data_IF_800354721786
#
_entry.id   IF_800354721786
#
_cell.length_a   1.000
_cell.length_b   1.000
_cell.length_c   1.000
_cell.angle_alpha   90.00
_cell.angle_beta   90.00
_cell.angle_gamma   90.00
#
_symmetry.space_group_name_H-M   'P 1'
#
loop_
_entity.id
_entity.type
_entity.pdbx_description
1 polymer ?
#
# COMPACT_ATOMS: atom_id res chain seq x y z
N UNK A 1 18.43 11.81 10.71
CA UNK A 1 18.64 10.44 9.95
C UNK A 1 17.32 10.36 10.49
N UNK A 2 16.31 9.91 9.19
CA UNK A 2 15.06 9.91 8.88
C UNK A 2 15.04 8.42 9.40
N UNK A 3 14.30 7.98 10.22
CA UNK A 3 13.87 6.93 11.16
C UNK A 3 13.10 5.77 10.13
N UNK A 4 13.06 5.73 9.03
CA UNK A 4 12.68 5.01 8.36
C UNK A 4 12.35 3.46 8.36
N UNK A 5 13.16 3.04 9.25
CA UNK A 5 13.02 1.44 9.50
C UNK A 5 11.34 0.82 9.63
N UNK A 6 10.42 1.85 10.70
CA UNK A 6 9.39 1.60 10.34
C UNK A 6 8.44 1.62 9.35
N UNK A 7 9.06 2.10 8.60
CA UNK A 7 8.22 2.53 7.15
C UNK A 7 8.11 1.73 6.15
N UNK A 8 7.03 1.38 5.49
CA UNK A 8 7.19 0.24 4.35
C UNK A 8 7.14 0.65 3.02
N UNK A 9 6.41 1.63 2.20
CA UNK A 9 6.59 1.91 0.85
C UNK A 9 5.52 3.29 1.06
N UNK A 10 7.07 4.56 0.57
CA UNK A 10 6.06 5.34 0.09
C UNK A 10 5.23 5.56 -1.15
N UNK A 11 3.86 5.75 -1.39
CA UNK A 11 3.35 5.86 -2.34
C UNK A 11 3.04 7.18 -2.82
N UNK A 12 3.46 7.42 -4.19
CA UNK A 12 3.17 8.57 -4.38
C UNK A 12 1.22 8.34 -5.28
N UNK A 13 1.21 9.22 -6.73
CA UNK A 13 0.48 8.85 -7.24
C UNK A 13 -0.50 7.34 -7.56
N UNK A 14 -1.51 6.90 -7.35
CA UNK A 14 -2.44 5.77 -7.22
C UNK A 14 -3.51 5.74 -8.51
N UNK A 15 -3.43 5.28 -9.80
CA UNK A 15 -4.44 5.49 -10.11
C UNK A 15 -5.32 3.93 -11.01
N UNK A 16 -6.22 4.21 -11.07
CA UNK A 16 -7.31 2.66 -11.87
C UNK A 16 -7.77 2.74 -12.96
N UNK A 17 -7.17 1.97 -13.98
CA UNK A 17 -7.97 2.21 -15.72
C UNK A 17 -8.68 1.29 -15.51
N UNK A 18 -10.02 1.24 -15.69
CA UNK A 18 -11.08 0.32 -16.28
C UNK A 18 -11.31 0.41 -17.55
N UNK A 19 -11.90 -0.46 -18.12
CA UNK A 19 -12.41 -0.24 -19.96
C UNK A 19 -12.61 0.81 -20.55
N UNK A 20 -13.27 1.89 -19.83
CA UNK A 20 -14.04 2.81 -19.53
C UNK A 20 -12.80 4.05 -19.77
N UNK A 21 -12.42 4.22 -18.51
CA UNK A 21 -11.39 5.31 -18.13
C UNK A 21 -10.59 5.16 -17.15
N UNK A 22 -9.82 6.12 -17.01
CA UNK A 22 -8.47 6.32 -15.65
C UNK A 22 -9.39 7.30 -14.72
N UNK A 23 -9.33 6.58 -13.67
CA UNK A 23 -9.84 7.40 -12.26
C UNK A 23 -8.42 7.21 -11.07
N UNK A 24 -8.41 8.93 -10.52
CA UNK A 24 -6.96 8.66 -9.75
C UNK A 24 -7.83 8.31 -7.99
N UNK A 25 -6.88 7.49 -7.47
CA UNK A 25 -7.23 7.30 -6.10
C UNK A 25 -6.19 7.82 -5.40
N UNK A 26 -7.24 9.17 -4.57
CA UNK A 26 -6.66 10.11 -3.42
C UNK A 26 -6.58 9.71 -2.10
N UNK A 27 -7.50 8.69 -1.60
CA UNK A 27 -7.48 8.54 -0.39
C UNK A 27 -6.58 8.44 0.70
N UNK A 28 -5.18 8.19 -0.20
CA UNK A 28 -4.33 8.21 0.93
C UNK A 28 -3.49 9.68 0.88
N UNK A 29 -4.02 10.26 0.19
CA UNK A 29 -3.56 12.64 0.64
C UNK A 29 -4.57 12.64 1.59
N UNK A 30 -6.18 12.11 1.61
CA UNK A 30 -6.82 13.00 2.28
C UNK A 30 -6.50 13.02 4.06
N UNK A 31 -7.13 13.85 4.92
CA UNK A 31 -7.19 13.80 6.32
C UNK A 31 -7.27 13.08 6.78
N UNK A 32 -8.43 12.06 6.61
CA UNK A 32 -8.98 11.14 7.12
C UNK A 32 -8.78 9.82 6.17
N UNK A 33 -7.36 9.99 6.31
CA UNK A 33 -6.61 8.07 5.94
C UNK A 33 -7.06 7.05 5.87
N UNK A 34 -7.42 6.06 5.03
CA UNK A 34 -7.95 4.48 5.59
C UNK A 34 -6.44 4.06 6.77
N UNK A 35 -6.49 2.67 7.23
CA UNK A 35 -5.53 2.31 8.04
C UNK A 35 -4.44 2.39 7.30
N UNK A 36 -3.37 1.64 7.82
CA UNK A 36 -1.71 1.38 7.48
C UNK A 36 -1.26 2.84 6.77
N UNK A 37 -1.97 4.29 6.43
CA UNK A 37 -0.92 4.95 5.60
C UNK A 37 -0.65 6.09 7.14
N UNK A 38 0.38 6.46 6.74
CA UNK A 38 1.48 7.48 7.79
C UNK A 38 0.59 8.85 8.21
N UNK A 39 -0.23 9.77 9.45
CA UNK A 39 -0.32 10.71 9.61
C UNK A 39 0.94 11.73 8.88
N UNK A 40 1.09 12.54 7.99
CA UNK A 40 2.38 13.45 7.59
C UNK A 40 3.09 13.03 6.56
N UNK A 41 3.51 13.65 5.56
CA UNK A 41 4.99 14.14 5.40
C UNK A 41 4.60 15.66 5.56
N UNK A 42 6.11 16.48 6.05
CA UNK A 42 6.03 17.58 6.89
C UNK A 42 5.65 18.83 6.06
N UNK A 43 5.71 18.68 4.32
CA UNK A 43 5.51 19.43 3.13
C UNK A 43 4.28 19.77 2.28
N UNK A 44 4.15 21.09 2.60
CA UNK A 44 2.34 21.71 2.13
C UNK A 44 1.80 21.07 1.07
N UNK A 45 2.56 19.88 0.91
CA UNK A 45 1.73 19.44 0.05
C UNK A 45 2.52 17.88 -0.60
N UNK A 46 2.40 16.94 0.31
CA UNK A 46 3.37 15.64 0.10
C UNK A 46 3.15 14.99 -1.37
N UNK A 47 4.73 15.02 -1.74
CA UNK A 47 4.01 14.14 -3.38
C UNK A 47 3.90 12.69 -3.11
N UNK A 48 4.69 11.92 -2.16
CA UNK A 48 4.28 10.84 -1.44
C UNK A 48 3.38 10.43 0.10
N UNK A 49 2.73 9.30 0.00
CA UNK A 49 2.53 8.97 1.80
C UNK A 49 2.80 7.66 1.67
N UNK A 50 4.01 7.49 3.52
CA UNK A 50 4.13 6.18 3.56
C UNK A 50 3.38 5.10 3.83
N UNK A 51 3.57 4.20 3.97
CA UNK A 51 2.44 3.24 4.87
C UNK A 51 3.16 2.75 6.01
N UNK A 52 2.21 1.69 6.67
CA UNK A 52 3.45 1.10 8.12
C UNK A 52 3.59 -0.34 7.63
N UNK A 53 3.96 -0.60 6.11
CA UNK A 53 3.98 -2.00 5.58
C UNK A 53 2.76 -2.60 5.61
N UNK A 54 1.52 -1.80 6.16
CA UNK A 54 0.18 -2.94 5.32
C UNK A 54 -1.08 -1.78 5.39
N UNK A 55 -1.12 -1.37 4.03
CA UNK A 55 -2.05 -0.13 3.96
C UNK A 55 -3.76 -0.79 3.66
N UNK A 56 -4.79 0.01 3.51
CA UNK A 56 -5.86 -0.02 2.87
C UNK A 56 -5.95 0.88 1.76
N UNK A 57 -6.27 0.94 0.86
CA UNK A 57 -6.79 1.16 -0.33
C UNK A 57 -8.16 1.02 -0.67
N UNK A 58 -8.95 1.88 -0.08
CA UNK A 58 -10.47 1.85 -1.00
C UNK A 58 -10.86 2.38 -2.23
N UNK A 59 -10.85 1.23 -3.26
CA UNK A 59 -11.67 1.39 -4.30
C UNK A 59 -13.15 1.86 -4.62
N UNK A 60 -13.77 1.79 -3.77
CA UNK A 60 -15.17 1.95 -4.12
C UNK A 60 -15.81 1.29 -4.88
N UNK A 61 -16.73 1.16 -5.86
CA UNK A 61 -17.94 0.76 -6.58
C UNK A 61 -16.79 0.82 -8.43
N UNK A 62 -16.00 1.57 -8.14
CA UNK A 62 -14.51 1.28 -9.56
C UNK A 62 -14.90 -0.24 -9.94
N UNK A 63 -15.04 -1.28 -9.67
CA UNK A 63 -15.12 -2.71 -10.29
C UNK A 63 -16.93 -3.33 -10.22
N UNK A 64 -17.83 -2.60 -9.62
CA UNK A 64 -18.61 -2.87 -9.46
C UNK A 64 -19.57 -3.06 -10.56
N UNK A 65 -19.05 -2.42 -12.01
CA UNK A 65 -19.49 -2.48 -13.15
C UNK A 65 -18.91 -3.06 -14.30
N UNK A 66 -17.23 -3.15 -13.77
CA UNK A 66 -16.42 -3.82 -14.67
C UNK A 66 -15.72 -4.97 -14.16
N UNK A 67 -15.52 -5.86 -15.20
CA UNK A 67 -15.18 -7.28 -14.50
C UNK A 67 -13.45 -7.54 -14.88
N UNK A 68 -12.48 -5.97 -14.94
CA UNK A 68 -11.13 -6.05 -15.25
C UNK A 68 -10.95 -5.09 -14.93
N UNK A 69 -9.65 -4.16 -13.98
CA UNK A 69 -9.19 -3.21 -13.92
C UNK A 69 -7.71 -3.15 -13.77
N UNK A 70 -7.02 -1.94 -14.05
CA UNK A 70 -5.03 -2.26 -14.14
C UNK A 70 -4.80 -0.97 -12.55
N UNK A 71 -4.52 -1.65 -11.97
CA UNK A 71 -4.13 -0.63 -10.89
C UNK A 71 -2.76 -0.56 -10.96
N UNK A 72 -2.31 0.92 -10.97
CA UNK A 72 -0.93 1.56 -11.18
C UNK A 72 -0.61 2.16 -9.46
N UNK A 73 0.53 1.86 -9.51
CA UNK A 73 1.08 3.16 -8.44
C UNK A 73 2.53 3.32 -8.84
N UNK A 74 2.78 5.23 -8.07
CA UNK A 74 4.12 5.21 -7.90
C UNK A 74 5.04 5.18 -6.95
N UNK A 75 5.95 4.26 -6.66
CA UNK A 75 6.61 3.97 -5.63
C UNK A 75 7.71 4.56 -5.48
N UNK A 76 7.78 5.81 -4.95
CA UNK A 76 8.98 6.69 -4.23
C UNK A 76 10.32 6.07 -3.53
N UNK A 77 9.95 5.60 -2.53
CA UNK A 77 10.67 4.71 -1.81
C UNK A 77 10.20 3.40 -1.22
N UNK A 78 11.01 2.17 -1.02
CA UNK A 78 10.49 1.58 0.06
C UNK A 78 11.82 0.77 1.34
N UNK A 79 11.20 0.55 2.25
CA UNK A 79 12.25 0.16 3.29
C UNK A 79 13.00 -1.09 3.05
N UNK A 80 13.40 -1.44 3.42
CA UNK A 80 14.14 -3.49 3.28
C UNK A 80 13.07 -4.24 3.82
N UNK A 81 12.77 -4.89 2.69
CA UNK A 81 11.21 -5.81 3.12
C UNK A 81 12.19 -6.99 3.77
N UNK A 82 12.46 -6.91 5.20
CA UNK A 82 12.64 -7.95 5.93
C UNK A 82 11.89 -9.61 5.72
N UNK A 83 11.72 -10.06 4.57
CA UNK A 83 11.17 -11.50 4.80
C UNK A 83 11.26 -11.90 6.01
N UNK A 84 10.71 -12.01 6.85
CA UNK A 84 10.82 -12.58 8.02
C UNK A 84 10.44 -14.43 7.50
N UNK A 85 11.48 -15.16 7.87
CA UNK A 85 11.95 -16.87 7.76
C UNK A 85 10.19 -17.45 7.64
N UNK A 86 9.81 -17.81 6.99
CA UNK A 86 8.71 -18.66 7.22
C UNK A 86 8.62 -19.19 7.89
N UNK A 87 8.03 -19.52 9.00
CA UNK A 87 7.81 -20.63 10.15
C UNK A 87 7.57 -22.16 9.46
N UNK A 88 8.63 -22.73 9.80
CA UNK A 88 8.80 -23.87 9.20
C UNK A 88 7.83 -24.47 10.59
N UNK A 89 6.34 -24.67 10.54
CA UNK A 89 5.33 -25.25 11.06
C UNK A 89 5.97 -26.88 11.26
N UNK A 90 7.21 -27.15 11.66
CA UNK A 90 7.41 -28.74 11.74
C UNK A 90 6.14 -29.42 12.23
N UNK A 91 5.85 -30.29 11.64
CA UNK A 91 4.69 -31.39 11.49
C UNK A 91 5.84 -32.49 12.37
N UNK A 92 5.71 -32.31 13.19
CA UNK A 92 6.06 -33.80 14.31
C UNK A 92 4.83 -35.08 13.46
N UNK A 93 5.48 -35.53 12.94
CA UNK A 93 4.62 -36.59 12.05
C UNK A 93 5.79 -37.91 12.91
N UNK A 94 4.30 -38.81 13.34
CA UNK A 94 4.87 -39.54 14.36
C UNK A 94 6.32 -40.84 13.55
N UNK A 95 7.39 -41.25 13.89
CA UNK A 95 7.71 -42.70 14.19
C UNK A 95 8.91 -43.37 14.65
N UNK A 96 8.55 -44.36 15.91
CA UNK A 96 9.83 -45.13 16.71
C UNK A 96 10.01 -45.04 17.22
#
# INVERSE_FOLDING_TARGET
MDDRRHLGVAVGAISCLTAKKMHALTAHFQENKPAGWHREAEAATPECVWTNGNAVLPLGDLLANDAMALLSLTIHAAGPYRVEPAEQTATLEQSA
#
